data_IF_392673290079
#
_entry.id   IF_392673290079
#
_cell.length_a   1.000
_cell.length_b   1.000
_cell.length_c   1.000
_cell.angle_alpha   90.00
_cell.angle_beta   90.00
_cell.angle_gamma   90.00
#
_symmetry.space_group_name_H-M   'P 1'
#
loop_
_entity.id
_entity.type
_entity.pdbx_description
1 polymer ?
#
# COMPACT_ATOMS: atom_id res chain seq x y z
N UNK A 1 -44.28 30.87 3.80
CA UNK A 1 -45.02 31.03 2.29
C UNK A 1 -44.65 32.85 1.64
N UNK A 2 -44.20 32.59 0.37
CA UNK A 2 -43.94 33.97 -0.28
C UNK A 2 -45.07 34.41 -1.39
N UNK A 3 -45.59 35.27 -0.91
CA UNK A 3 -47.23 36.05 -2.19
C UNK A 3 -46.69 37.53 -2.38
N UNK A 4 -47.23 37.89 -3.26
CA UNK A 4 -47.24 39.78 -4.01
C UNK A 4 -48.09 39.95 -3.49
N UNK A 5 -48.28 41.63 -3.16
CA UNK A 5 -48.94 42.19 -2.26
C UNK A 5 -49.17 43.75 -3.79
N UNK A 6 -50.13 43.96 -4.34
CA UNK A 6 -50.53 45.11 -4.66
C UNK A 6 -51.13 46.07 -4.03
N UNK A 7 -50.77 47.50 -4.15
CA UNK A 7 -51.61 48.35 -3.60
C UNK A 7 -51.78 49.41 -4.21
N UNK A 8 -52.94 49.67 -4.79
CA UNK A 8 -53.96 50.72 -5.54
C UNK A 8 -54.14 52.01 -4.47
N UNK A 9 -53.39 53.49 -5.19
CA UNK A 9 -53.56 54.63 -4.62
C UNK A 9 -53.88 55.84 -5.60
N UNK A 10 -54.99 56.82 -5.18
CA UNK A 10 -55.15 58.00 -6.44
C UNK A 10 -54.06 58.72 -6.34
N UNK A 11 -53.36 58.96 -7.23
CA UNK A 11 -51.88 60.12 -7.58
C UNK A 11 -52.46 60.99 -8.62
N UNK A 12 -52.28 62.28 -8.11
CA UNK A 12 -53.35 63.28 -9.25
C UNK A 12 -54.65 63.21 -10.24
N UNK A 13 -55.29 62.60 -9.29
CA UNK A 13 -56.79 62.54 -9.84
C UNK A 13 -57.14 61.04 -10.33
N UNK A 14 -56.10 59.96 -10.41
CA UNK A 14 -55.93 58.99 -11.01
C UNK A 14 -55.47 57.74 -10.47
N UNK A 15 -56.23 55.97 -10.57
CA UNK A 15 -55.48 54.94 -9.61
C UNK A 15 -54.33 54.51 -10.08
N UNK A 16 -53.38 54.38 -9.48
CA UNK A 16 -51.85 54.03 -9.73
C UNK A 16 -52.01 52.79 -8.89
N UNK A 17 -51.56 51.32 -9.36
CA UNK A 17 -51.06 50.40 -8.83
C UNK A 17 -49.63 50.38 -8.78
N UNK A 18 -49.43 50.13 -7.36
CA UNK A 18 -47.86 49.81 -6.82
C UNK A 18 -47.23 48.34 -6.54
N UNK A 19 -46.27 47.96 -7.02
CA UNK A 19 -46.13 46.63 -6.58
C UNK A 19 -45.28 46.16 -7.81
N UNK A 20 -45.07 44.62 -7.57
CA UNK A 20 -45.36 43.50 -6.71
C UNK A 20 -44.32 44.03 -5.44
N UNK A 21 -44.79 43.93 -4.57
CA UNK A 21 -44.14 44.07 -2.89
C UNK A 21 -44.18 42.12 -2.59
N UNK A 22 -43.22 41.38 -2.29
CA UNK A 22 -43.55 40.34 -1.67
C UNK A 22 -43.35 40.33 -0.28
N UNK A 23 -44.01 39.73 0.23
CA UNK A 23 -44.13 38.94 1.85
C UNK A 23 -44.03 37.71 1.97
N UNK A 24 -43.48 37.73 2.96
CA UNK A 24 -43.20 36.17 3.83
C UNK A 24 -44.20 35.87 5.02
N UNK A 25 -44.80 34.74 4.79
CA UNK A 25 -45.88 34.20 6.43
C UNK A 25 -45.26 33.37 7.03
N UNK A 26 -44.18 33.76 8.01
CA UNK A 26 -43.39 32.59 8.97
C UNK A 26 -44.15 32.42 10.49
N UNK A 27 -43.80 31.45 11.19
CA UNK A 27 -44.51 31.33 12.36
C UNK A 27 -43.19 32.14 13.35
N UNK A 28 -43.48 32.62 14.43
CA UNK A 28 -42.46 33.18 15.26
C UNK A 28 -42.50 32.14 16.49
N UNK A 29 -41.50 32.02 17.37
CA UNK A 29 -40.73 31.14 18.22
C UNK A 29 -42.21 30.72 19.19
N UNK A 30 -43.07 31.60 19.26
CA UNK A 30 -44.51 31.41 20.21
C UNK A 30 -45.44 30.78 19.25
N UNK A 31 -45.18 30.49 18.24
CA UNK A 31 -46.18 29.43 17.14
C UNK A 31 -47.01 30.72 16.62
N UNK A 32 -46.98 32.11 16.46
CA UNK A 32 -47.98 32.71 16.15
C UNK A 32 -47.31 33.30 14.60
N UNK A 33 -48.28 32.90 13.89
CA UNK A 33 -48.26 33.44 12.18
C UNK A 33 -48.14 35.11 12.04
N UNK A 34 -46.87 35.62 11.64
CA UNK A 34 -46.46 36.97 11.27
C UNK A 34 -45.97 36.97 9.72
N UNK A 35 -46.48 38.06 9.10
CA UNK A 35 -46.32 38.52 7.67
C UNK A 35 -45.02 39.53 8.15
N UNK A 36 -43.68 39.06 7.17
CA UNK A 36 -43.02 40.29 7.05
C UNK A 36 -42.62 40.64 5.35
N UNK A 37 -42.49 41.65 5.32
CA UNK A 37 -42.23 42.30 4.01
C UNK A 37 -40.33 41.79 2.85
N UNK A 38 -40.16 41.06 2.11
CA UNK A 38 -38.76 40.75 1.19
C UNK A 38 -38.69 41.61 0.01
N UNK A 39 -37.17 41.89 -0.15
CA UNK A 39 -37.47 42.60 -1.29
C UNK A 39 -37.22 41.95 -2.45
N UNK A 40 -36.29 40.67 -1.94
CA UNK A 40 -36.48 39.32 -3.21
C UNK A 40 -36.65 38.05 -2.74
N UNK A 41 -37.42 37.69 -3.11
CA UNK A 41 -37.91 36.24 -3.25
C UNK A 41 -36.61 35.50 -3.72
N UNK A 42 -36.82 34.58 -2.77
CA UNK A 42 -35.33 33.42 -3.23
C UNK A 42 -35.60 32.66 -4.25
N UNK A 43 -35.40 32.58 -5.45
CA UNK A 43 -35.68 32.08 -6.42
C UNK A 43 -35.09 30.76 -6.57
N UNK A 44 -35.31 29.68 -6.53
CA UNK A 44 -35.60 28.32 -6.43
C UNK A 44 -35.09 28.03 -7.99
N UNK A 45 -33.89 28.62 -8.48
CA UNK A 45 -33.32 28.01 -9.86
C UNK A 45 -33.65 26.88 -9.99
N UNK A 46 -34.79 26.44 -11.16
CA UNK A 46 -34.66 24.94 -11.81
C UNK A 46 -33.56 24.27 -11.54
N UNK A 47 -32.39 24.90 -11.82
CA UNK A 47 -31.11 23.90 -12.32
C UNK A 47 -30.47 23.54 -10.51
N UNK A 48 -30.97 23.98 -9.30
CA UNK A 48 -30.54 23.90 -8.12
C UNK A 48 -31.50 22.37 -7.87
N UNK A 49 -32.48 22.08 -8.29
CA UNK A 49 -33.57 21.05 -8.10
C UNK A 49 -33.48 19.87 -8.63
N UNK A 50 -32.76 19.80 -10.22
CA UNK A 50 -32.59 19.06 -10.91
C UNK A 50 -31.12 18.41 -10.75
N UNK A 51 -30.25 19.07 -10.00
CA UNK A 51 -28.75 18.78 -9.73
C UNK A 51 -28.96 17.76 -8.70
N UNK A 52 -29.89 18.78 -7.20
CA UNK A 52 -30.20 17.79 -6.18
C UNK A 52 -30.82 16.46 -6.06
N UNK A 53 -31.60 16.56 -7.24
CA UNK A 53 -31.99 15.18 -8.22
C UNK A 53 -30.85 14.18 -8.64
N UNK A 54 -30.23 14.76 -9.05
CA UNK A 54 -29.33 13.80 -9.90
C UNK A 54 -28.27 13.52 -8.61
N UNK A 55 -27.62 14.15 -8.05
CA UNK A 55 -26.81 13.62 -6.62
C UNK A 55 -27.37 13.03 -5.70
N UNK A 56 -29.15 12.55 -5.43
CA UNK A 56 -29.39 11.71 -4.74
C UNK A 56 -29.92 10.18 -5.68
N UNK A 57 -29.70 10.40 -6.63
CA UNK A 57 -29.61 8.41 -7.53
C UNK A 57 -28.33 8.05 -7.91
N UNK A 58 -27.21 9.17 -7.77
CA UNK A 58 -26.15 8.43 -8.16
C UNK A 58 -25.82 8.23 -6.74
N UNK A 59 -25.98 8.64 -5.83
CA UNK A 59 -25.91 8.11 -4.32
C UNK A 59 -25.85 6.75 -3.77
N UNK A 60 -26.81 6.26 -4.89
CA UNK A 60 -27.50 5.11 -4.77
C UNK A 60 -26.43 4.11 -5.13
N UNK A 61 -26.61 4.21 -6.36
CA UNK A 61 -25.15 3.48 -7.34
C UNK A 61 -24.12 3.37 -6.73
N UNK A 62 -23.54 4.72 -6.26
CA UNK A 62 -21.84 4.45 -5.28
C UNK A 62 -22.25 3.40 -4.16
N UNK A 63 -23.55 3.67 -3.67
CA UNK A 63 -23.47 2.85 -2.05
C UNK A 63 -23.82 1.20 -2.93
N UNK A 64 -24.24 0.99 -3.63
CA UNK A 64 -24.15 -0.68 -4.56
C UNK A 64 -22.77 -0.27 -4.87
N UNK A 65 -21.90 -0.19 -5.70
CA UNK A 65 -20.76 -0.32 -5.80
C UNK A 65 -19.86 -0.12 -4.96
N UNK A 66 -19.69 0.32 -4.06
CA UNK A 66 -19.27 -0.18 -2.51
C UNK A 66 -19.06 -0.91 -2.42
N UNK A 67 -20.76 -1.58 -1.74
CA UNK A 67 -20.94 -3.02 -1.18
C UNK A 67 -20.23 -3.99 -2.42
N UNK A 68 -20.41 -3.80 -3.72
CA UNK A 68 -19.69 -4.83 -4.89
C UNK A 68 -18.19 -4.69 -4.72
N UNK A 69 -17.61 -3.85 -4.69
CA UNK A 69 -16.45 -3.78 -4.23
C UNK A 69 -15.85 -4.61 -2.44
N UNK A 70 -16.90 -4.40 -1.67
CA UNK A 70 -16.42 -4.80 -0.66
C UNK A 70 -16.70 -6.84 -0.46
N UNK A 71 -17.41 -6.69 -1.42
CA UNK A 71 -17.89 -8.33 -1.59
C UNK A 71 -16.61 -8.87 -2.68
N UNK A 72 -16.40 -8.45 -3.22
CA UNK A 72 -14.93 -8.62 -4.69
C UNK A 72 -13.86 -8.81 -3.48
N UNK A 73 -13.51 -7.72 -2.79
CA UNK A 73 -12.21 -8.29 -1.63
C UNK A 73 -12.78 -9.09 -0.86
N UNK A 74 -13.76 -9.45 0.07
CA UNK A 74 -14.13 -10.44 0.80
C UNK A 74 -13.58 -11.85 -0.37
N UNK A 75 -14.22 -11.81 -0.99
CA UNK A 75 -14.03 -13.03 -1.61
C UNK A 75 -12.27 -13.38 -2.04
N UNK A 76 -11.54 -12.31 -2.55
CA UNK A 76 -10.36 -12.40 -2.94
C UNK A 76 -9.46 -12.82 -1.29
N UNK A 77 -9.84 -12.45 -0.39
CA UNK A 77 -9.35 -12.59 1.23
C UNK A 77 -9.63 -14.15 1.51
N UNK A 78 -10.91 -14.78 1.26
CA UNK A 78 -11.51 -15.82 1.76
C UNK A 78 -10.55 -16.73 0.58
N UNK A 79 -10.49 -16.85 -0.46
CA UNK A 79 -10.51 -17.56 -1.31
C UNK A 79 -8.66 -18.11 -1.40
N UNK A 80 -8.20 -18.12 -0.26
CA UNK A 80 -6.41 -18.62 0.11
C UNK A 80 -5.88 -18.71 -0.80
N UNK A 81 -5.99 -17.55 -2.17
CA UNK A 81 -4.88 -17.74 -3.02
C UNK A 81 -3.37 -17.19 -3.22
N UNK A 82 -2.92 -18.44 -2.91
CA UNK A 82 -1.41 -18.12 -2.92
C UNK A 82 -0.88 -17.85 -4.34
N UNK A 83 -0.86 -16.21 -3.55
CA UNK A 83 -0.28 -15.10 -4.26
C UNK A 83 1.37 -15.73 -4.53
N UNK A 84 1.59 -16.52 -5.18
CA UNK A 84 3.33 -16.98 -4.69
C UNK A 84 3.82 -16.41 -6.11
N UNK A 85 4.44 -15.12 -5.66
CA UNK A 85 4.90 -13.80 -6.82
C UNK A 85 6.35 -14.92 -6.75
N UNK A 86 6.32 -14.99 -7.71
CA UNK A 86 8.39 -15.94 -7.97
C UNK A 86 9.21 -14.91 -7.70
N UNK A 87 9.21 -13.67 -6.51
CA UNK A 87 10.03 -12.69 -6.51
C UNK A 87 11.33 -13.84 -7.11
N UNK A 88 12.34 -13.57 -7.63
CA UNK A 88 13.63 -13.66 -7.27
C UNK A 88 14.54 -12.27 -7.32
N UNK A 89 15.09 -12.79 -5.79
CA UNK A 89 16.10 -11.80 -5.42
C UNK A 89 17.61 -12.48 -6.12
N UNK A 90 17.66 -11.21 -7.15
CA UNK A 90 19.15 -11.48 -7.30
C UNK A 90 19.77 -10.87 -6.55
N UNK A 91 20.72 -11.38 -5.43
CA UNK A 91 21.94 -10.22 -4.68
C UNK A 91 22.83 -9.93 -5.34
N UNK A 92 23.19 -8.96 -6.55
CA UNK A 92 24.44 -8.80 -7.02
C UNK A 92 25.32 -8.08 -6.22
N UNK A 93 26.57 -8.85 -5.45
CA UNK A 93 27.23 -7.91 -4.62
C UNK A 93 28.22 -7.43 -5.12
N UNK A 94 28.02 -5.88 -5.06
CA UNK A 94 29.36 -4.86 -5.63
C UNK A 94 30.73 -4.60 -4.48
N UNK A 95 31.72 -5.29 -5.24
CA UNK A 95 33.06 -4.82 -4.31
C UNK A 95 33.46 -4.11 -5.32
N UNK A 96 34.61 -3.17 -4.28
CA UNK A 96 35.14 -1.82 -5.08
C UNK A 96 36.65 -2.54 -4.96
N UNK A 97 37.47 -1.79 -5.53
CA UNK A 97 38.50 -1.97 -5.90
C UNK A 97 39.46 -2.20 -4.80
N UNK A 98 40.28 -3.18 -4.57
CA UNK A 98 41.03 -3.10 -3.39
C UNK A 98 40.14 -3.95 -1.80
N UNK A 99 39.16 -3.31 -2.25
CA UNK A 99 37.96 -4.16 -0.57
C UNK A 99 38.57 -5.73 -0.28
N UNK A 100 38.89 -6.01 0.63
CA UNK A 100 38.90 -7.37 1.28
C UNK A 100 37.89 -8.28 1.06
N UNK A 101 37.73 -9.08 0.04
CA UNK A 101 37.14 -10.34 0.23
C UNK A 101 37.07 -11.27 1.50
N UNK A 102 36.02 -10.98 2.34
CA UNK A 102 35.65 -11.67 3.26
C UNK A 102 34.71 -12.91 3.00
N UNK A 103 34.95 -13.74 3.99
CA UNK A 103 33.79 -14.84 3.39
C UNK A 103 34.48 -15.98 4.79
N UNK A 104 32.89 -16.91 4.56
CA UNK A 104 33.56 -18.23 5.40
C UNK A 104 33.54 -19.82 4.41
N UNK A 105 34.49 -20.06 4.56
CA UNK A 105 35.19 -21.25 4.37
C UNK A 105 34.42 -22.46 5.11
N UNK A 106 32.95 -23.18 4.56
CA UNK A 106 32.53 -24.37 5.63
C UNK A 106 32.88 -25.77 5.01
N UNK A 107 33.54 -26.61 5.35
CA UNK A 107 33.55 -27.94 4.78
C UNK A 107 32.97 -28.65 6.00
N UNK A 108 32.16 -29.13 5.69
CA UNK A 108 31.33 -30.53 5.90
C UNK A 108 31.96 -31.71 5.65
N UNK A 109 32.38 -32.56 7.00
CA UNK A 109 33.00 -33.78 7.09
C UNK A 109 31.78 -34.82 7.39
N UNK A 110 31.54 -35.87 6.84
CA UNK A 110 31.03 -37.13 7.44
C UNK A 110 31.60 -37.74 8.55
N UNK A 111 30.74 -38.39 9.18
CA UNK A 111 31.28 -39.32 10.18
C UNK A 111 32.41 -40.64 9.92
N UNK A 112 33.32 -40.60 11.11
CA UNK A 112 34.42 -41.10 10.80
C UNK A 112 35.42 -40.64 8.86
N UNK A 113 35.15 -39.40 8.51
CA UNK A 113 36.47 -38.81 7.98
C UNK A 113 37.01 -38.01 8.53
N UNK A 114 38.18 -38.47 7.89
CA UNK A 114 39.35 -37.78 8.21
C UNK A 114 40.39 -37.30 7.19
N UNK A 115 40.76 -36.06 7.60
CA UNK A 115 41.58 -35.06 6.43
C UNK A 115 42.65 -34.64 6.71
N UNK A 116 43.82 -34.96 6.21
CA UNK A 116 45.32 -34.72 7.08
C UNK A 116 45.62 -32.93 7.19
N UNK A 117 45.85 -32.41 8.33
CA UNK A 117 46.37 -31.23 8.73
C UNK A 117 46.89 -30.60 7.68
N UNK A 118 48.10 -31.18 6.96
CA UNK A 118 49.41 -31.41 5.93
C UNK A 118 48.09 -30.89 4.26
N UNK A 119 46.97 -30.88 4.50
CA UNK A 119 46.43 -30.55 3.27
C UNK A 119 46.63 -28.87 2.59
N UNK A 120 47.01 -29.13 1.74
CA UNK A 120 46.95 -27.66 0.99
C UNK A 120 45.52 -27.14 0.40
N UNK A 121 45.11 -25.92 0.90
CA UNK A 121 44.34 -25.29 0.50
C UNK A 121 44.39 -24.17 -0.46
N UNK A 122 44.08 -24.26 -1.49
CA UNK A 122 43.87 -23.16 -2.76
C UNK A 122 43.03 -22.37 -2.91
N UNK A 123 42.97 -21.28 -2.60
CA UNK A 123 41.96 -20.49 -3.04
C UNK A 123 42.43 -19.39 -4.38
N UNK A 124 41.74 -20.03 -5.63
CA UNK A 124 41.75 -19.28 -6.73
C UNK A 124 40.51 -17.67 -6.49
N UNK A 125 41.56 -16.38 -6.88
CA UNK A 125 40.58 -15.49 -6.95
C UNK A 125 41.06 -15.39 -8.26
N UNK A 126 40.26 -14.86 -9.49
CA UNK A 126 40.82 -14.77 -11.12
C UNK A 126 42.09 -14.95 -11.68
N UNK A 127 42.57 -15.57 -11.00
CA UNK A 127 44.06 -16.21 -11.41
C UNK A 127 45.15 -15.77 -10.28
N UNK A 128 44.59 -15.14 -9.25
CA UNK A 128 45.89 -15.34 -8.24
C UNK A 128 45.24 -16.34 -7.29
N UNK A 129 46.49 -17.83 -6.89
CA UNK A 129 46.38 -18.18 -5.85
C UNK A 129 47.13 -18.08 -4.54
N UNK A 130 45.89 -18.47 -3.71
CA UNK A 130 46.09 -18.32 -2.16
C UNK A 130 46.76 -19.71 -1.70
N UNK A 131 47.51 -20.04 -0.94
CA UNK A 131 47.87 -21.48 -0.89
C UNK A 131 47.92 -21.31 0.90
N UNK A 132 47.31 -22.06 1.63
CA UNK A 132 47.54 -22.47 3.20
C UNK A 132 47.64 -24.07 3.11
N UNK A 133 47.90 -24.30 4.64
CA UNK A 133 47.79 -25.53 5.35
C UNK A 133 46.32 -25.87 5.70
N UNK A 134 45.55 -26.71 5.58
CA UNK A 134 44.12 -26.68 6.49
C UNK A 134 44.51 -27.00 7.94
N UNK A 135 45.87 -26.91 8.36
CA UNK A 135 46.16 -27.26 10.10
C UNK A 135 46.17 -25.61 10.64
N UNK A 136 46.52 -24.26 9.45
CA UNK A 136 46.79 -23.33 9.58
C UNK A 136 45.16 -22.54 10.10
N UNK A 137 44.34 -23.22 9.33
CA UNK A 137 42.93 -22.66 9.18
C UNK A 137 41.57 -22.92 10.16
N UNK A 138 42.04 -24.36 11.36
CA UNK A 138 41.15 -25.02 11.62
C UNK A 138 41.95 -24.87 12.95
N UNK A 139 40.79 -24.62 14.40
CA UNK A 139 41.29 -24.56 15.38
C UNK A 139 40.98 -26.28 16.52
N UNK A 140 40.52 -27.26 15.61
CA UNK A 140 40.23 -28.22 15.95
C UNK A 140 41.51 -29.04 16.86
N UNK A 141 41.20 -29.80 17.61
CA UNK A 141 42.61 -30.74 18.31
C UNK A 141 42.48 -32.00 16.80
N UNK A 142 44.24 -32.01 16.60
CA UNK A 142 44.34 -32.99 15.91
C UNK A 142 44.28 -34.11 16.48
N UNK A 143 44.22 -35.34 15.60
CA UNK A 143 43.56 -36.58 15.94
C UNK A 143 44.29 -37.74 14.80
N UNK A 144 45.38 -38.58 15.44
CA UNK A 144 46.19 -39.49 14.44
C UNK A 144 45.17 -40.49 14.01
N UNK A 145 44.43 -40.77 12.24
CA UNK A 145 43.84 -41.50 12.05
C UNK A 145 43.96 -42.06 10.51
N UNK A 146 43.74 -42.91 10.32
CA UNK A 146 43.45 -43.03 9.02
C UNK A 146 42.01 -42.12 8.34
N UNK A 147 42.77 -41.69 6.79
CA UNK A 147 41.97 -40.92 6.14
C UNK A 147 41.02 -41.32 4.57
N UNK A 148 39.89 -41.29 4.44
CA UNK A 148 40.06 -41.28 3.01
C UNK A 148 38.66 -40.62 2.54
N UNK A 149 38.58 -40.38 1.30
CA UNK A 149 37.91 -39.64 0.29
C UNK A 149 36.78 -40.54 0.18
N UNK A 150 35.60 -40.29 0.70
CA UNK A 150 34.46 -41.14 -0.03
C UNK A 150 34.02 -40.51 -1.52
N UNK A 151 34.22 -41.43 -2.19
CA UNK A 151 33.57 -41.88 -4.32
C UNK A 151 35.16 -41.45 -5.06
N UNK A 152 36.29 -41.61 -4.28
CA UNK A 152 37.58 -41.48 -4.90
C UNK A 152 38.88 -42.60 -4.22
N UNK A 153 39.55 -42.96 -4.79
CA UNK A 153 40.79 -44.15 -4.29
C UNK A 153 41.82 -43.31 -3.25
N UNK A 154 41.67 -41.93 -2.82
CA UNK A 154 42.66 -41.11 -1.95
C UNK A 154 42.17 -42.10 -0.60
N UNK A 155 42.92 -42.92 0.06
CA UNK A 155 43.35 -42.83 1.48
C UNK A 155 44.26 -43.44 1.82
N UNK A 156 44.39 -43.31 3.03
CA UNK A 156 46.00 -42.84 3.70
C UNK A 156 45.97 -43.18 5.25
N UNK A 157 47.13 -42.82 6.01
CA UNK A 157 47.30 -42.32 7.69
C UNK A 157 47.82 -41.33 7.48
N UNK A 158 47.65 -40.72 8.62
CA UNK A 158 47.60 -38.96 8.69
C UNK A 158 47.61 -38.55 10.35
N UNK A 159 48.20 -37.53 10.63
CA UNK A 159 47.99 -36.38 11.76
C UNK A 159 47.00 -34.86 11.54
#
# INVERSE_FOLDING_TARGET
>A
MVYKRYIKKKVNGEWKTFGPYYYESYRDSNGITKTRYILEPKKITKLRAVTEKIYRESRKLFVVLGILCLVVLSFFLLSNIDLTGKAVMSIDQDYSIGEQITGDLKLLLESNEFIPGSTKVVINNAGEEFIFLLSDLVKENLSEGEFYLVGTNVSGFGL
#
